data_IF_435023870400
#
_entry.id   IF_435023870400
#
_cell.length_a   1.000
_cell.length_b   1.000
_cell.length_c   1.000
_cell.angle_alpha   90.00
_cell.angle_beta   90.00
_cell.angle_gamma   90.00
#
_symmetry.space_group_name_H-M   'P 1'
#
loop_
_entity.id
_entity.type
_entity.pdbx_description
1 polymer ?
#
# COMPACT_ATOMS: atom_id res chain seq x y z
N UNK A 1 -8.44 -12.89 14.85
CA UNK A 1 -8.42 -14.11 14.15
C UNK A 1 -6.98 -14.47 15.15
N UNK A 2 -6.91 -15.56 15.25
CA UNK A 2 -5.96 -16.32 15.96
C UNK A 2 -4.66 -16.37 14.72
N UNK A 3 -3.27 -16.40 14.74
CA UNK A 3 -2.08 -15.92 13.66
C UNK A 3 -2.36 -17.92 13.41
N UNK A 4 -2.57 -18.57 14.24
CA UNK A 4 -2.61 -20.47 13.93
C UNK A 4 -3.63 -20.62 13.25
N UNK A 5 -4.87 -20.06 13.42
CA UNK A 5 -5.95 -20.39 12.30
C UNK A 5 -6.02 -20.11 10.67
N UNK A 6 -5.20 -18.90 10.88
CA UNK A 6 -4.93 -18.32 9.29
C UNK A 6 -3.87 -19.49 8.57
N UNK A 7 -2.90 -19.33 9.65
CA UNK A 7 -1.97 -20.39 9.05
C UNK A 7 -2.38 -22.16 8.60
N UNK A 8 -3.63 -22.37 9.62
CA UNK A 8 -3.50 -23.88 9.18
C UNK A 8 -4.67 -23.43 7.95
N UNK A 9 -5.47 -22.78 7.46
CA UNK A 9 -5.98 -22.31 6.55
C UNK A 9 -5.46 -22.30 5.39
N UNK A 10 -4.70 -21.71 5.80
CA UNK A 10 -3.15 -21.49 4.22
C UNK A 10 -2.42 -22.91 3.99
N UNK A 11 -1.91 -23.96 5.33
CA UNK A 11 -1.26 -25.19 4.96
C UNK A 11 -2.74 -26.21 4.15
N UNK A 12 -4.03 -26.16 4.60
CA UNK A 12 -5.01 -26.77 3.74
C UNK A 12 -5.63 -26.37 2.22
N UNK A 13 -5.25 -25.17 2.33
CA UNK A 13 -5.28 -24.65 0.75
C UNK A 13 -4.02 -25.13 -0.32
N UNK A 14 -3.03 -25.15 0.52
CA UNK A 14 -1.46 -25.19 -0.45
C UNK A 14 -1.50 -26.97 -0.71
N UNK A 15 -2.02 -27.99 0.33
CA UNK A 15 -2.25 -29.40 0.65
C UNK A 15 -2.99 -29.57 -0.99
N UNK A 16 -4.36 -29.12 -0.71
CA UNK A 16 -5.24 -29.48 -2.09
C UNK A 16 -4.59 -28.51 -3.56
N UNK A 17 -3.97 -27.96 -3.40
CA UNK A 17 -3.59 -26.97 -4.78
C UNK A 17 -2.13 -28.26 -4.89
N UNK A 18 -1.67 -28.72 -4.16
CA UNK A 18 -0.23 -29.72 -4.93
C UNK A 18 -0.92 -30.79 -5.64
N UNK A 19 -2.04 -31.15 -5.45
CA UNK A 19 -2.74 -32.27 -6.15
C UNK A 19 -2.47 -34.03 -5.06
N UNK A 20 -1.75 -33.84 -4.09
CA UNK A 20 -1.02 -34.83 -2.88
C UNK A 20 -2.33 -35.32 -2.27
N UNK A 21 -3.51 -34.52 -2.02
CA UNK A 21 -4.27 -34.65 -0.91
C UNK A 21 -5.26 -35.53 -1.12
N UNK A 22 -5.27 -36.85 -0.10
CA UNK A 22 -5.85 -37.67 0.23
C UNK A 22 -6.90 -37.70 0.78
N UNK A 23 -7.97 -39.03 0.73
CA UNK A 23 -9.41 -39.03 1.03
C UNK A 23 -9.59 -38.81 2.43
N UNK A 24 -8.55 -38.96 3.60
CA UNK A 24 -8.15 -38.72 4.83
C UNK A 24 -7.86 -37.41 5.10
N UNK A 25 -6.75 -36.71 4.51
CA UNK A 25 -6.51 -34.85 4.40
C UNK A 25 -8.02 -33.80 3.96
N UNK A 26 -9.10 -34.73 3.36
CA UNK A 26 -10.33 -33.87 2.88
C UNK A 26 -11.21 -33.97 4.28
N UNK A 27 -10.88 -35.29 4.88
CA UNK A 27 -11.94 -35.11 6.30
C UNK A 27 -11.23 -34.63 7.10
N UNK A 28 -10.07 -34.56 7.09
CA UNK A 28 -9.51 -33.81 8.35
C UNK A 28 -9.60 -32.64 7.90
N UNK A 29 -9.42 -31.66 6.81
CA UNK A 29 -9.78 -30.63 6.96
C UNK A 29 -11.42 -30.01 6.90
N UNK A 30 -12.58 -31.26 6.51
CA UNK A 30 -14.01 -30.87 6.98
C UNK A 30 -13.80 -30.73 8.38
N UNK A 31 -13.50 -31.41 9.03
CA UNK A 31 -13.19 -31.71 10.75
C UNK A 31 -12.60 -30.59 11.45
N UNK A 32 -12.12 -29.81 10.83
CA UNK A 32 -11.22 -28.93 11.20
C UNK A 32 -11.99 -27.31 10.49
N UNK A 33 -12.72 -27.45 9.70
CA UNK A 33 -13.70 -26.10 9.16
C UNK A 33 -14.97 -26.51 10.06
N UNK A 34 -15.03 -27.24 10.54
CA UNK A 34 -16.67 -27.89 11.56
C UNK A 34 -16.10 -27.41 12.73
N UNK A 35 -14.92 -27.65 13.38
CA UNK A 35 -14.35 -27.69 14.92
C UNK A 35 -14.51 -25.93 15.48
N UNK A 36 -14.40 -25.16 14.71
CA UNK A 36 -15.04 -23.77 15.22
C UNK A 36 -15.58 -22.61 13.98
N UNK A 37 -16.21 -21.80 14.31
CA UNK A 37 -16.64 -20.67 13.50
C UNK A 37 -16.06 -19.70 12.24
N UNK A 38 -14.84 -19.62 13.56
CA UNK A 38 -13.73 -18.56 12.82
C UNK A 38 -12.90 -20.04 11.35
N UNK A 39 -12.81 -20.46 12.13
CA UNK A 39 -12.21 -21.74 10.56
C UNK A 39 -12.48 -21.61 9.49
N UNK A 40 -14.34 -21.71 9.36
CA UNK A 40 -15.07 -21.66 8.51
C UNK A 40 -15.01 -20.55 7.77
N UNK A 41 -15.15 -19.26 8.71
CA UNK A 41 -14.33 -17.81 7.99
C UNK A 41 -13.74 -17.65 7.61
N UNK A 42 -12.40 -18.27 7.86
CA UNK A 42 -11.21 -18.04 7.67
C UNK A 42 -11.05 -19.38 6.36
N UNK A 43 -11.09 -20.00 6.41
CA UNK A 43 -11.40 -21.16 4.95
C UNK A 43 -12.29 -20.00 3.85
N UNK A 44 -13.33 -19.53 3.96
CA UNK A 44 -14.21 -19.32 2.81
C UNK A 44 -12.93 -17.74 2.46
N UNK A 45 -12.44 -17.22 3.20
CA UNK A 45 -11.91 -15.93 3.05
C UNK A 45 -10.46 -16.29 1.89
N UNK A 46 -10.07 -17.54 2.41
CA UNK A 46 -9.16 -18.35 1.91
C UNK A 46 -9.18 -18.53 0.39
N UNK A 47 -10.39 -19.30 0.25
CA UNK A 47 -10.98 -19.38 -0.77
C UNK A 47 -11.09 -18.33 -2.21
N UNK A 48 -11.59 -17.10 -1.48
CA UNK A 48 -12.61 -16.50 -2.23
C UNK A 48 -10.93 -15.74 -2.89
N UNK A 49 -10.17 -15.93 -1.98
CA UNK A 49 -8.45 -15.06 -2.63
C UNK A 49 -8.20 -15.65 -3.60
N UNK A 50 -8.61 -17.01 -3.40
CA UNK A 50 -7.87 -17.64 -4.16
C UNK A 50 -7.87 -17.47 -5.67
N UNK A 51 -9.29 -17.53 -5.24
CA UNK A 51 -10.35 -16.88 -6.88
C UNK A 51 -9.88 -16.11 -7.60
N UNK A 52 -9.54 -14.80 -6.67
CA UNK A 52 -9.28 -13.64 -7.48
C UNK A 52 -8.07 -13.97 -8.01
N UNK A 53 -6.97 -14.90 -7.63
CA UNK A 53 -5.48 -14.80 -8.05
C UNK A 53 -6.12 -16.39 -9.24
N UNK A 54 -6.42 -17.07 -9.45
CA UNK A 54 -7.21 -17.70 -10.84
C UNK A 54 -7.90 -17.70 -12.08
N UNK A 55 -7.99 -16.18 -11.64
CA UNK A 55 -8.36 -15.43 -12.71
C UNK A 55 -7.44 -14.53 -13.42
N UNK A 56 -6.70 -14.82 -13.04
CA UNK A 56 -5.15 -14.06 -13.54
C UNK A 56 -5.10 -14.78 -14.44
N UNK A 57 -4.80 -14.73 -16.55
CA UNK A 57 -4.65 -15.53 -16.98
C UNK A 57 -3.16 -16.04 -17.48
N UNK A 58 -3.26 -17.21 -17.46
CA UNK A 58 -2.33 -18.42 -17.55
C UNK A 58 -0.93 -18.02 -18.44
N UNK A 59 -0.81 -17.23 -18.95
CA UNK A 59 -0.32 -17.32 -20.13
C UNK A 59 1.02 -15.94 -19.31
N UNK A 60 0.60 -15.66 -17.99
CA UNK A 60 1.89 -14.79 -17.40
C UNK A 60 2.41 -15.62 -16.52
N UNK A 61 2.13 -16.78 -16.20
CA UNK A 61 2.86 -17.68 -15.11
C UNK A 61 3.45 -18.85 -16.40
N UNK A 62 3.43 -18.96 -17.53
CA UNK A 62 4.31 -19.79 -18.45
C UNK A 62 5.48 -18.90 -19.10
N UNK A 63 5.45 -17.38 -19.01
CA UNK A 63 6.79 -16.61 -19.58
C UNK A 63 7.90 -17.08 -18.83
N UNK A 64 7.97 -17.57 -17.73
CA UNK A 64 9.14 -17.81 -16.88
C UNK A 64 9.80 -19.12 -16.81
N UNK A 65 9.15 -20.10 -17.33
CA UNK A 65 9.38 -21.54 -17.34
C UNK A 65 9.61 -21.85 -18.97
N UNK A 66 10.03 -21.59 -19.72
CA UNK A 66 10.68 -21.68 -21.39
C UNK A 66 12.24 -21.83 -20.91
N UNK A 67 12.24 -23.49 -20.36
CA UNK A 67 13.86 -24.39 -20.68
C UNK A 67 13.60 -25.73 -21.23
N UNK A 68 14.54 -26.17 -21.94
CA UNK A 68 14.19 -27.44 -22.78
C UNK A 68 14.36 -28.63 -21.39
N UNK A 69 14.12 -29.86 -22.13
CA UNK A 69 13.49 -31.12 -21.39
C UNK A 69 15.02 -31.08 -20.87
N UNK A 70 15.32 -31.64 -19.06
CA UNK A 70 16.43 -32.50 -19.05
C UNK A 70 16.13 -34.23 -18.41
N UNK A 71 17.36 -35.04 -18.78
CA UNK A 71 17.21 -35.91 -19.02
C UNK A 71 17.28 -36.78 -17.67
N UNK A 72 17.09 -38.33 -17.54
CA UNK A 72 17.33 -39.02 -16.15
C UNK A 72 18.02 -38.65 -15.27
N UNK A 73 18.58 -37.49 -15.03
CA UNK A 73 19.98 -37.44 -13.70
C UNK A 73 19.14 -35.96 -12.65
N UNK A 74 17.64 -35.64 -13.21
CA UNK A 74 17.02 -34.50 -12.80
C UNK A 74 16.64 -35.01 -11.09
N UNK A 75 16.40 -36.74 -10.72
CA UNK A 75 15.40 -37.02 -9.87
C UNK A 75 16.12 -36.03 -8.17
N UNK A 76 17.22 -36.05 -8.72
CA UNK A 76 18.01 -35.83 -7.22
C UNK A 76 18.02 -34.12 -6.66
N UNK A 77 17.75 -33.65 -7.96
CA UNK A 77 17.83 -32.34 -8.08
C UNK A 77 16.38 -31.30 -7.36
N UNK A 78 15.75 -32.26 -7.16
CA UNK A 78 14.31 -32.04 -6.91
C UNK A 78 13.93 -31.94 -5.59
N UNK A 79 15.09 -32.68 -4.59
CA UNK A 79 14.90 -32.56 -3.05
C UNK A 79 15.72 -31.00 -2.40
N UNK A 80 16.65 -30.36 -3.45
CA UNK A 80 17.14 -29.24 -3.29
C UNK A 80 16.96 -28.25 -3.51
N UNK A 81 15.56 -28.43 -4.52
CA UNK A 81 14.88 -27.14 -5.00
C UNK A 81 13.56 -26.84 -3.87
N UNK A 82 13.10 -27.94 -2.99
CA UNK A 82 11.95 -27.76 -2.18
C UNK A 82 12.70 -26.87 -1.09
N UNK A 83 14.26 -27.34 -0.83
CA UNK A 83 14.66 -26.62 0.44
C UNK A 83 15.12 -25.12 0.01
N UNK A 84 14.90 -24.91 -1.12
CA UNK A 84 15.14 -23.19 -1.61
C UNK A 84 13.80 -22.72 -1.66
N UNK A 85 12.56 -22.85 -2.04
CA UNK A 85 11.42 -22.77 -1.83
C UNK A 85 10.88 -22.10 -0.28
N UNK A 86 11.78 -22.82 0.33
CA UNK A 86 11.00 -22.08 2.37
C UNK A 86 11.82 -21.08 2.42
N UNK A 87 12.72 -20.46 2.09
CA UNK A 87 13.74 -19.09 2.62
C UNK A 87 12.61 -18.11 1.52
N UNK A 88 12.63 -18.37 -0.22
CA UNK A 88 11.67 -17.52 -0.81
C UNK A 88 10.74 -17.20 0.13
N UNK A 89 10.17 -18.15 0.40
CA UNK A 89 8.53 -17.84 0.65
C UNK A 89 8.34 -17.22 2.11
N UNK A 90 9.21 -17.38 2.81
CA UNK A 90 9.53 -16.62 4.38
C UNK A 90 10.10 -15.15 3.64
N UNK A 91 11.46 -15.22 3.05
CA UNK A 91 12.13 -13.79 2.19
C UNK A 91 10.57 -13.23 1.42
N UNK A 92 9.66 -13.46 1.17
CA UNK A 92 8.44 -12.90 0.68
C UNK A 92 7.33 -12.55 1.58
N UNK A 93 7.18 -13.57 2.82
CA UNK A 93 6.33 -13.20 3.74
C UNK A 93 7.10 -12.08 4.90
N UNK A 94 8.04 -11.77 4.59
CA UNK A 94 8.64 -10.30 5.68
C UNK A 94 8.50 -9.40 4.71
N UNK A 95 8.35 -9.39 3.42
CA UNK A 95 7.97 -8.13 2.76
C UNK A 95 6.53 -7.93 2.81
N UNK A 96 5.40 -8.96 2.57
CA UNK A 96 4.24 -8.47 2.75
C UNK A 96 3.80 -8.26 3.65
N UNK A 97 3.08 -6.75 3.69
CA UNK A 97 2.50 -6.22 5.10
C UNK A 97 1.67 -6.48 5.60
N UNK A 98 1.75 -7.80 6.29
CA UNK A 98 0.51 -8.56 6.73
C UNK A 98 -0.03 -7.48 7.81
N UNK A 99 0.63 -6.63 8.51
CA UNK A 99 0.27 -5.83 9.35
C UNK A 99 -0.78 -4.37 8.55
N UNK A 100 -0.94 -4.48 7.49
CA UNK A 100 -1.46 -3.48 6.77
C UNK A 100 -2.93 -4.31 6.00
N UNK A 101 -2.98 -5.64 6.29
CA UNK A 101 -4.00 -6.70 5.67
C UNK A 101 -4.82 -6.50 6.89
N UNK A 102 -4.24 -6.40 8.71
CA UNK A 102 -5.09 -6.31 10.04
C UNK A 102 -5.57 -5.09 10.41
N UNK A 103 -5.07 -4.26 9.46
CA UNK A 103 -5.75 -2.46 10.03
C UNK A 103 -7.18 -2.37 9.98
N UNK A 104 -7.49 -1.72 11.38
CA UNK A 104 -8.82 -1.55 11.23
C UNK A 104 -9.41 -0.70 10.11
N UNK A 105 -8.96 0.04 9.50
CA UNK A 105 -9.18 1.02 8.24
C UNK A 105 -8.20 0.78 7.27
N UNK A 106 -8.55 0.32 5.92
CA UNK A 106 -7.85 0.49 5.16
C UNK A 106 -8.13 0.92 3.54
N UNK A 107 -7.86 1.23 2.50
CA UNK A 107 -7.37 1.41 1.39
C UNK A 107 -7.19 0.69 0.00
N UNK A 108 -7.69 0.27 -0.68
CA UNK A 108 -7.39 -0.57 -2.40
C UNK A 108 -6.34 0.56 -2.86
N UNK A 109 -5.50 0.20 -4.04
CA UNK A 109 -4.77 1.32 -4.65
C UNK A 109 -5.85 1.48 -5.44
N UNK A 110 -5.69 3.10 -5.84
CA UNK A 110 -7.05 3.91 -6.01
C UNK A 110 -8.21 4.53 -5.62
N UNK A 111 -8.18 3.83 -4.31
CA UNK A 111 -9.34 4.12 -3.15
C UNK A 111 -8.96 4.83 -2.75
N UNK A 112 -9.97 6.19 -1.88
CA UNK A 112 -9.77 6.94 -0.82
C UNK A 112 -10.81 7.11 -0.06
N UNK A 113 -10.76 7.13 1.15
CA UNK A 113 -11.80 6.92 2.54
C UNK A 113 -11.77 7.70 3.11
N UNK A 114 -13.05 8.81 3.71
CA UNK A 114 -13.23 9.63 4.55
C UNK A 114 -14.13 9.06 5.54
N UNK A 115 -13.40 9.04 6.76
CA UNK A 115 -14.25 9.09 8.44
C UNK A 115 -14.18 10.02 9.01
N UNK A 116 -15.38 10.21 9.24
CA UNK A 116 -15.61 11.54 10.21
C UNK A 116 -15.67 11.39 11.62
N UNK A 117 -14.97 11.62 12.76
CA UNK A 117 -14.28 11.13 14.32
C UNK A 117 -15.48 12.16 14.86
N UNK A 118 -16.04 11.71 15.75
CA UNK A 118 -17.39 11.98 16.92
C UNK A 118 -16.39 13.36 17.38
N UNK A 119 -15.40 14.21 17.31
CA UNK A 119 -14.97 15.19 17.97
C UNK A 119 -15.22 16.51 17.04
N UNK A 120 -16.03 16.13 16.32
CA UNK A 120 -16.04 17.25 14.67
C UNK A 120 -14.89 16.97 13.85
N UNK A 121 -13.78 16.07 13.93
CA UNK A 121 -12.72 16.40 13.08
C UNK A 121 -13.01 14.65 11.97
N UNK A 122 -11.50 15.05 11.48
CA UNK A 122 -11.97 13.77 9.90
C UNK A 122 -11.04 13.57 9.99
N UNK A 123 -10.81 12.15 9.77
CA UNK A 123 -9.85 11.30 8.88
C UNK A 123 -9.86 10.52 7.66
N UNK A 124 -8.84 11.14 6.44
CA UNK A 124 -8.94 10.73 5.67
C UNK A 124 -7.94 10.02 4.83
N UNK A 125 -8.37 8.72 4.21
CA UNK A 125 -6.87 7.62 3.97
C UNK A 125 -7.12 7.87 2.06
N UNK A 126 -5.66 8.05 1.71
CA UNK A 126 -5.21 8.10 0.62
C UNK A 126 -5.10 6.47 -0.04
N UNK A 127 -4.94 6.78 -1.23
CA UNK A 127 -4.67 4.93 -2.25
C UNK A 127 -3.81 4.19 -0.82
N UNK A 128 -3.94 2.96 -1.11
CA UNK A 128 -3.06 2.12 -0.50
C UNK A 128 -2.74 2.21 1.04
N UNK A 129 -3.25 2.65 1.87
CA UNK A 129 -3.58 3.09 3.02
C UNK A 129 -3.60 2.23 3.84
N UNK A 130 -3.12 2.19 5.19
CA UNK A 130 -3.72 0.93 6.18
C UNK A 130 -3.24 1.52 7.56
N UNK A 131 -4.41 2.18 8.72
CA UNK A 131 -4.38 2.75 9.89
C UNK A 131 -5.34 1.49 10.94
N UNK A 132 -4.48 1.68 11.81
CA UNK A 132 -5.53 0.90 13.28
C UNK A 132 -5.78 1.99 13.50
N UNK A 133 -7.40 2.24 14.59
CA UNK A 133 -7.59 3.31 15.21
C UNK A 133 -8.04 3.18 16.19
N UNK A 134 -7.72 3.87 18.17
CA UNK A 134 -7.92 3.42 19.02
C UNK A 134 -8.66 4.79 19.51
N UNK A 135 -10.03 5.10 19.08
CA UNK A 135 -10.49 6.33 19.61
C UNK A 135 -10.76 6.50 20.96
N UNK A 136 -10.54 5.54 21.65
CA UNK A 136 -10.44 5.91 23.42
C UNK A 136 -9.38 6.64 24.05
N UNK A 137 -8.02 5.70 23.33
CA UNK A 137 -6.86 6.15 23.23
C UNK A 137 -6.23 7.59 22.44
N UNK A 138 -7.42 8.20 21.93
CA UNK A 138 -7.02 9.62 20.86
C UNK A 138 -5.99 9.36 19.88
N UNK A 139 -5.64 7.94 19.60
CA UNK A 139 -4.67 7.38 19.04
C UNK A 139 -4.74 6.87 17.29
N UNK A 140 -4.11 7.15 16.38
CA UNK A 140 -4.13 6.67 15.01
C UNK A 140 -2.88 6.13 14.82
N UNK A 141 -2.60 4.73 14.38
CA UNK A 141 -1.13 4.41 13.60
C UNK A 141 -1.32 4.00 12.54
N UNK A 142 -0.34 4.67 11.47
CA UNK A 142 -0.60 4.77 10.24
C UNK A 142 0.78 3.48 9.81
N UNK A 143 0.43 2.56 9.75
CA UNK A 143 1.32 1.30 9.09
C UNK A 143 1.25 1.33 7.81
N UNK A 144 1.16 1.88 6.94
CA UNK A 144 1.37 1.93 5.04
C UNK A 144 0.56 2.80 4.82
N UNK A 145 0.99 4.05 3.53
CA UNK A 145 0.35 5.03 2.80
C UNK A 145 0.48 6.35 3.70
N UNK A 146 -0.82 7.05 3.22
CA UNK A 146 -0.80 8.53 3.26
C UNK A 146 -2.19 8.53 4.04
N UNK A 147 -2.27 9.88 4.85
CA UNK A 147 -3.31 10.35 5.85
C UNK A 147 -3.21 11.58 5.68
N UNK A 148 -4.89 11.72 5.70
CA UNK A 148 -4.96 13.57 6.25
C UNK A 148 -5.74 13.18 7.73
N UNK A 149 -5.19 14.24 8.83
CA UNK A 149 -6.24 14.52 9.71
C UNK A 149 -6.56 15.65 10.08
N UNK A 150 -7.98 16.38 10.01
CA UNK A 150 -7.95 17.57 10.94
C UNK A 150 -8.78 16.87 12.11
N UNK A 151 -8.10 17.76 13.16
CA UNK A 151 -8.56 17.78 14.48
C UNK A 151 -8.77 19.24 14.96
N UNK A 152 -9.62 19.37 15.09
CA UNK A 152 -10.39 20.97 15.23
C UNK A 152 -10.59 20.98 16.95
N UNK A 153 -10.57 20.29 17.52
CA UNK A 153 -11.01 20.31 19.19
C UNK A 153 -9.77 20.53 19.91
N UNK A 154 -9.26 20.86 21.18
CA UNK A 154 -7.90 21.28 21.95
C UNK A 154 -7.73 20.08 22.52
N UNK A 155 -8.60 18.95 22.54
CA UNK A 155 -7.94 17.77 22.91
C UNK A 155 -7.01 17.12 22.00
N UNK A 156 -5.30 16.88 22.15
CA UNK A 156 -5.21 16.03 21.20
C UNK A 156 -4.97 14.50 20.58
N UNK A 157 -5.09 14.43 19.30
CA UNK A 157 -4.91 12.77 18.89
C UNK A 157 -3.57 13.02 18.25
N UNK A 158 -3.04 11.57 18.61
CA UNK A 158 -1.95 10.76 18.39
C UNK A 158 -1.85 10.15 17.36
N UNK A 159 -1.09 10.67 15.90
CA UNK A 159 -0.91 9.86 15.61
C UNK A 159 0.81 9.16 15.42
N UNK A 160 0.41 7.99 15.78
CA UNK A 160 1.67 6.99 15.96
C UNK A 160 2.41 6.56 14.25
N UNK A 161 3.81 6.04 13.96
CA UNK A 161 4.44 6.09 12.89
C UNK A 161 5.61 4.63 13.62
N UNK A 162 5.91 4.69 12.16
CA UNK A 162 7.20 3.72 12.50
C UNK A 162 8.52 4.35 12.70
N UNK A 163 8.35 6.20 12.30
CA UNK A 163 9.78 6.73 12.95
C UNK A 163 8.93 7.76 13.61
N UNK A 164 7.94 7.61 14.35
CA UNK A 164 8.06 8.20 15.85
C UNK A 164 6.38 9.04 15.92
N UNK A 165 5.96 9.77 16.93
CA UNK A 165 4.63 9.94 16.98
C UNK A 165 4.44 11.33 16.81
N UNK A 166 3.16 12.29 16.50
CA UNK A 166 2.62 13.18 16.28
C UNK A 166 1.81 13.38 17.37
N UNK A 167 1.60 14.90 17.81
CA UNK A 167 0.49 15.19 18.66
C UNK A 167 0.05 16.30 17.81
N UNK A 168 -1.37 16.18 17.67
CA UNK A 168 -2.23 16.84 16.85
C UNK A 168 -3.37 17.55 17.54
N UNK A 169 -3.74 18.76 17.70
CA UNK A 169 -4.77 20.03 18.34
C UNK A 169 -4.75 20.77 17.62
N UNK A 170 -6.35 21.19 17.04
CA UNK A 170 -6.85 22.93 16.67
C UNK A 170 -6.31 22.62 15.35
N UNK A 171 -5.52 21.68 14.82
CA UNK A 171 -4.50 21.21 13.70
C UNK A 171 -4.53 20.35 12.48
N UNK A 172 -4.33 20.90 10.84
CA UNK A 172 -4.30 19.60 9.74
C UNK A 172 -3.26 19.64 9.03
N UNK A 173 -3.16 18.45 9.49
CA UNK A 173 -1.83 17.36 8.97
C UNK A 173 -1.93 16.51 8.12
N UNK A 174 -0.96 16.90 6.89
CA UNK A 174 -0.79 15.11 6.21
C UNK A 174 0.30 14.38 6.55
N UNK A 175 0.10 12.93 6.74
CA UNK A 175 1.27 11.73 7.20
C UNK A 175 1.70 11.40 6.24
N UNK A 176 2.17 10.42 5.24
CA UNK A 176 2.63 10.02 4.24
C UNK A 176 3.73 8.83 5.00
N UNK A 177 3.68 7.73 4.99
CA UNK A 177 4.86 6.45 5.20
C UNK A 177 5.40 6.71 3.93
N UNK A 178 6.76 6.63 4.47
CA UNK A 178 7.69 6.01 2.83
C UNK A 178 8.74 5.01 3.44
N UNK A 179 9.69 4.93 2.41
CA UNK A 179 10.61 3.62 2.62
C UNK A 179 11.55 3.71 3.70
N UNK A 180 11.96 4.86 3.75
CA UNK A 180 13.12 5.52 4.27
C UNK A 180 12.46 6.34 5.39
N UNK A 181 11.10 6.72 5.71
CA UNK A 181 10.78 7.82 6.85
C UNK A 181 9.31 8.05 6.60
N UNK A 182 9.09 9.36 7.14
CA UNK A 182 7.15 9.70 6.90
C UNK A 182 7.66 10.87 6.75
N UNK A 183 6.99 11.60 6.13
CA UNK A 183 6.52 12.60 5.71
C UNK A 183 5.50 13.49 6.35
N UNK A 184 5.49 14.24 7.32
CA UNK A 184 4.91 15.26 7.89
C UNK A 184 4.59 16.32 7.29
N UNK A 185 3.29 16.97 6.80
CA UNK A 185 3.47 18.84 5.93
C UNK A 185 1.56 19.21 7.08
N UNK A 186 2.06 20.27 7.72
CA UNK A 186 1.29 20.94 8.18
C UNK A 186 0.86 21.76 7.57
N UNK A 187 -0.58 21.50 7.58
CA UNK A 187 -1.41 22.68 6.53
C UNK A 187 -2.11 24.00 7.49
N UNK A 188 -2.60 23.49 8.37
CA UNK A 188 -3.22 24.25 9.87
C UNK A 188 -2.77 24.20 11.11
N UNK A 189 -2.60 25.31 11.51
CA UNK A 189 -2.44 24.97 13.41
C UNK A 189 -1.18 24.83 13.42
N UNK A 190 -0.30 24.16 14.52
CA UNK A 190 0.59 23.35 14.67
C UNK A 190 1.43 22.10 15.42
N UNK A 191 1.77 21.20 14.78
CA UNK A 191 1.97 19.78 15.39
C UNK A 191 3.37 19.54 16.19
N UNK A 192 3.27 19.23 16.59
CA UNK A 192 4.31 18.82 17.94
C UNK A 192 4.88 17.25 17.29
N UNK A 193 5.56 17.28 17.04
CA UNK A 193 6.60 15.77 16.49
C UNK A 193 7.86 15.04 17.67
N UNK A 194 6.88 14.10 17.83
CA UNK A 194 8.53 13.42 18.79
C UNK A 194 9.19 12.71 17.79
N UNK A 195 10.83 12.44 17.86
CA UNK A 195 11.08 11.17 17.09
C UNK A 195 11.73 10.08 17.89
N UNK A 196 12.41 9.05 17.20
CA UNK A 196 12.48 7.66 18.22
C UNK A 196 13.55 8.14 19.10
N UNK A 197 14.23 9.27 19.16
CA UNK A 197 15.06 9.27 20.47
C UNK A 197 14.28 9.98 21.37
N UNK A 198 13.41 10.69 21.59
CA UNK A 198 12.43 11.40 22.10
C UNK A 198 12.85 12.73 22.46
N UNK A 199 13.08 13.29 21.14
CA UNK A 199 13.38 14.73 20.83
C UNK A 199 12.00 15.11 20.32
N UNK A 200 11.68 16.22 20.57
CA UNK A 200 10.16 17.28 20.13
C UNK A 200 11.01 18.49 19.14
N UNK A 201 9.87 18.51 18.45
CA UNK A 201 10.24 19.32 17.60
C UNK A 201 8.60 20.00 17.01
N UNK A 202 8.34 21.59 17.06
CA UNK A 202 7.32 21.74 16.32
C UNK A 202 7.19 21.88 15.01
N UNK A 203 6.33 21.54 13.97
CA UNK A 203 6.12 21.87 12.77
C UNK A 203 4.95 22.91 12.77
N UNK A 204 4.68 24.02 11.93
CA UNK A 204 3.46 25.24 11.51
C UNK A 204 2.78 24.85 10.51
N UNK A 205 2.19 25.35 10.63
CA UNK A 205 1.16 25.69 9.26
C UNK A 205 2.12 26.15 8.11
N UNK A 206 1.66 25.20 6.62
CA UNK A 206 2.78 25.87 5.65
C UNK A 206 4.22 24.90 5.13
N UNK A 207 4.21 24.16 6.58
CA UNK A 207 6.18 23.36 6.82
C UNK A 207 5.93 21.96 7.11
N UNK A 208 6.64 21.49 5.80
CA UNK A 208 6.94 20.12 6.03
C UNK A 208 8.22 19.56 6.85
N UNK A 209 8.56 18.12 7.25
CA UNK A 209 9.72 17.30 7.29
C UNK A 209 9.58 16.40 7.10
N UNK A 210 10.69 15.72 7.17
CA UNK A 210 11.03 13.77 6.96
C UNK A 210 11.41 13.59 8.36
N UNK A 211 10.56 12.82 8.99
CA UNK A 211 10.76 12.00 10.06
C UNK A 211 11.68 10.85 9.77
N UNK A 212 12.42 10.76 10.01
CA UNK A 212 13.61 9.02 9.83
C UNK A 212 14.11 8.50 11.30
N UNK A 213 14.78 7.54 10.97
CA UNK A 213 14.89 6.21 12.04
C UNK A 213 16.24 7.52 13.19
N UNK A 214 16.93 8.49 12.09
CA UNK A 214 18.56 9.53 12.87
C UNK A 214 17.08 10.71 13.28
N UNK A 215 15.90 10.92 13.26
CA UNK A 215 15.64 11.80 14.05
C UNK A 215 14.64 12.69 12.62
N UNK A 216 14.03 13.68 13.06
CA UNK A 216 13.25 14.55 12.78
C UNK A 216 14.61 15.61 11.43
N UNK A 217 14.17 15.39 10.21
CA UNK A 217 14.96 16.38 9.23
C UNK A 217 14.21 17.79 9.38
N UNK A 218 15.60 19.04 8.73
CA UNK A 218 14.73 20.11 8.57
C UNK A 218 13.48 20.29 7.72
N UNK A 219 12.92 21.34 8.35
CA UNK A 219 11.74 21.62 7.74
C UNK A 219 12.03 22.49 6.53
N UNK A 220 10.96 22.21 5.85
CA UNK A 220 11.12 22.98 4.25
C UNK A 220 9.47 23.61 4.03
N UNK A 221 9.34 24.74 3.38
CA UNK A 221 7.58 24.98 2.86
C UNK A 221 7.68 23.96 2.26
N UNK A 222 6.38 24.19 1.78
CA UNK A 222 5.41 23.22 1.07
C UNK A 222 4.11 23.84 0.63
N UNK A 223 4.31 23.17 -0.85
CA UNK A 223 3.00 23.98 -1.49
C UNK A 223 1.38 22.67 -0.85
N UNK A 224 0.29 23.85 -0.61
CA UNK A 224 -0.78 22.77 -0.40
C UNK A 224 -1.48 22.32 -1.46
N UNK A 225 -1.04 22.74 -2.91
CA UNK A 225 -1.73 22.00 -3.78
C UNK A 225 -1.12 20.54 -4.22
N UNK A 226 0.05 20.12 -3.42
CA UNK A 226 0.52 18.70 -3.30
C UNK A 226 -0.12 17.94 -2.24
N UNK A 227 -1.22 18.66 -2.01
CA UNK A 227 -2.11 17.56 -0.80
C UNK A 227 -3.40 17.74 -1.50
N UNK A 228 -3.72 18.03 -3.02
CA UNK A 228 -5.02 17.88 -3.66
C UNK A 228 -5.38 16.55 -4.06
N UNK A 229 -5.03 15.51 -3.88
CA UNK A 229 -5.28 14.20 -3.58
C UNK A 229 -6.81 13.93 -2.28
N UNK A 230 -6.80 14.67 -1.55
CA UNK A 230 -7.67 15.41 -0.33
C UNK A 230 -8.90 14.92 -1.30
N UNK A 231 -8.92 16.09 -2.28
CA UNK A 231 -10.24 16.70 -3.22
C UNK A 231 -10.15 15.74 -4.26
N UNK A 232 -9.83 14.77 -4.51
CA UNK A 232 -9.61 13.92 -5.85
C UNK A 232 -8.63 14.08 -6.75
N UNK A 233 -7.33 15.07 -6.62
CA UNK A 233 -6.95 15.68 -7.60
C UNK A 233 -5.74 16.11 -7.51
N UNK A 234 -4.81 15.58 -8.57
CA UNK A 234 -3.18 15.60 -9.03
C UNK A 234 -3.19 16.71 -9.45
N UNK A 235 -2.19 17.67 -8.65
CA UNK A 235 -2.14 19.33 -9.50
C UNK A 235 -0.16 19.05 -9.46
N UNK A 236 0.06 19.92 -11.01
CA UNK A 236 1.53 19.81 -10.97
C UNK A 236 1.79 21.21 -11.63
N UNK A 237 2.68 21.42 -10.99
CA UNK A 237 2.65 23.71 -12.02
C UNK A 237 4.94 23.14 -11.81
N UNK A 238 4.59 23.28 -13.34
CA UNK A 238 5.74 23.08 -14.13
C UNK A 238 7.10 22.05 -13.67
N UNK A 239 6.11 20.90 -12.90
CA UNK A 239 6.56 19.42 -12.44
C UNK A 239 7.15 18.83 -13.37
N UNK A 240 8.64 18.00 -13.77
CA UNK A 240 8.94 16.87 -14.46
C UNK A 240 7.90 15.66 -14.37
N UNK A 241 7.85 15.24 -15.65
CA UNK A 241 6.93 14.45 -16.10
C UNK A 241 7.17 12.99 -14.81
N UNK A 242 8.31 12.88 -15.18
CA UNK A 242 8.40 11.19 -14.55
C UNK A 242 8.00 11.84 -12.63
N UNK A 243 8.31 12.70 -12.31
CA UNK A 243 7.78 12.93 -10.61
C UNK A 243 6.86 12.68 -10.99
N UNK A 244 5.68 13.44 -11.50
CA UNK A 244 4.29 13.42 -11.91
C UNK A 244 3.76 11.75 -12.00
N UNK A 245 4.21 11.28 -12.89
CA UNK A 245 3.73 9.83 -13.40
C UNK A 245 4.15 8.91 -12.06
N UNK A 246 5.39 9.38 -11.43
CA UNK A 246 5.61 8.76 -9.96
C UNK A 246 4.52 8.91 -9.03
N UNK A 247 4.24 9.82 -9.08
CA UNK A 247 3.30 10.18 -8.25
C UNK A 247 2.19 9.39 -8.88
N UNK A 248 1.63 9.20 -9.80
CA UNK A 248 0.27 8.86 -10.90
C UNK A 248 -0.11 7.58 -10.34
N UNK A 249 1.38 6.58 -10.53
CA UNK A 249 1.54 5.45 -10.52
C UNK A 249 1.07 4.96 -8.98
N UNK A 250 0.95 5.95 -7.79
CA UNK A 250 -0.08 5.07 -6.83
C UNK A 250 -1.31 4.88 -6.84
N UNK A 251 -1.77 5.49 -7.80
CA UNK A 251 -3.30 5.45 -7.93
C UNK A 251 -3.81 4.81 -8.89
N UNK A 252 -2.56 3.92 -9.89
CA UNK A 252 -3.03 3.05 -10.58
C UNK A 252 -2.23 1.28 -10.45
N UNK A 253 -3.34 0.58 -10.43
CA UNK A 253 -3.05 -1.01 -10.05
C UNK A 253 -2.00 -1.35 -11.34
N UNK A 254 -0.66 -2.02 -11.04
CA UNK A 254 0.20 -2.54 -12.12
C UNK A 254 1.19 -1.63 -12.13
N UNK A 255 1.89 -1.55 -13.69
CA UNK A 255 2.97 -0.98 -13.76
C UNK A 255 2.89 0.33 -14.96
N UNK A 256 3.40 1.23 -14.53
CA UNK A 256 3.80 2.18 -15.53
C UNK A 256 4.91 2.37 -15.66
N UNK A 257 5.63 2.56 -16.77
CA UNK A 257 7.03 2.56 -17.65
C UNK A 257 6.51 3.80 -18.71
N UNK A 258 7.90 4.50 -18.59
CA UNK A 258 7.91 5.19 -19.61
C UNK A 258 9.64 5.71 -19.87
N UNK A 259 9.99 6.11 -20.58
CA UNK A 259 11.12 6.33 -21.76
C UNK A 259 12.11 7.56 -20.89
N UNK A 260 13.32 6.82 -21.04
CA UNK A 260 13.80 8.34 -20.19
C UNK A 260 14.06 9.47 -20.61
N UNK A 261 13.84 9.63 -22.09
CA UNK A 261 13.59 10.65 -23.25
C UNK A 261 12.49 11.91 -22.11
N UNK A 262 11.09 11.09 -21.68
CA UNK A 262 10.27 11.78 -21.14
C UNK A 262 10.42 12.39 -19.87
N UNK A 263 11.14 11.72 -18.66
CA UNK A 263 11.65 12.22 -17.57
C UNK A 263 11.48 14.15 -16.93
N UNK A 264 11.94 14.53 -18.28
CA UNK A 264 12.53 16.19 -18.00
C UNK A 264 11.22 17.01 -18.51
N UNK A 265 10.32 16.40 -19.51
CA UNK A 265 9.07 16.98 -19.90
C UNK A 265 8.06 17.55 -18.80
N UNK A 266 7.62 18.93 -19.09
CA UNK A 266 6.96 19.65 -17.62
C UNK A 266 5.47 19.51 -17.90
N UNK A 267 5.00 19.30 -16.88
CA UNK A 267 3.35 18.80 -16.69
C UNK A 267 3.12 20.45 -15.81
N UNK A 268 1.88 20.82 -16.59
CA UNK A 268 1.09 21.88 -15.43
C UNK A 268 -0.48 21.86 -16.11
N UNK A 269 -1.34 21.57 -14.51
CA UNK A 269 -2.37 21.17 -14.46
C UNK A 269 -2.90 20.01 -13.47
N UNK A 270 -4.26 20.51 -13.40
CA UNK A 270 -5.22 19.75 -12.29
C UNK A 270 -5.76 18.74 -13.20
N UNK A 271 -5.34 17.31 -12.82
CA UNK A 271 -6.01 16.24 -13.04
C UNK A 271 -6.47 15.64 -11.91
N UNK A 272 -8.69 15.05 -12.20
CA UNK A 272 -8.72 14.15 -11.42
C UNK A 272 -8.58 12.70 -11.35
N UNK A 273 -8.20 12.20 -10.17
CA UNK A 273 -7.76 11.08 -9.79
C UNK A 273 -8.55 9.61 -10.03
N UNK A 274 -9.78 9.91 -10.55
CA UNK A 274 -10.97 9.09 -10.53
C UNK A 274 -10.99 8.35 -11.69
N UNK A 275 -10.14 9.25 -12.82
CA UNK A 275 -10.03 8.55 -14.37
C UNK A 275 -8.46 8.60 -14.32
N UNK A 276 -7.62 7.93 -14.14
CA UNK A 276 -5.77 7.88 -14.60
C UNK A 276 -5.58 7.91 -15.88
N UNK A 277 -6.35 6.64 -16.31
CA UNK A 277 -5.88 6.19 -18.05
C UNK A 277 -6.28 7.85 -19.20
N UNK A 278 -7.10 7.84 -18.20
CA UNK A 278 -7.74 9.78 -18.92
C UNK A 278 -6.69 10.59 -18.96
N UNK A 279 -5.92 10.61 -17.44
CA UNK A 279 -5.02 11.39 -17.10
C UNK A 279 -3.66 11.48 -18.14
N UNK A 280 -3.50 9.65 -18.52
CA UNK A 280 -2.65 9.70 -19.33
C UNK A 280 -2.12 9.85 -21.04
N UNK A 281 -3.65 9.72 -21.41
CA UNK A 281 -4.11 10.20 -22.65
C UNK A 281 -4.50 11.50 -22.79
N UNK A 282 -4.57 12.39 -22.09
CA UNK A 282 -4.74 14.09 -21.93
C UNK A 282 -3.00 14.73 -21.94
N UNK A 283 -2.10 13.99 -21.29
CA UNK A 283 -0.65 13.83 -21.28
C UNK A 283 0.22 14.00 -22.59
N UNK A 284 -0.24 12.18 -23.02
CA UNK A 284 0.11 12.09 -24.15
C UNK A 284 -0.52 13.38 -25.62
N UNK A 285 -1.43 13.56 -25.30
CA UNK A 285 -2.13 14.69 -26.44
C UNK A 285 -1.10 15.67 -26.63
N UNK A 286 -0.60 16.03 -24.80
CA UNK A 286 -0.28 17.67 -24.93
C UNK A 286 0.99 17.57 -25.08
N UNK A 287 1.85 16.81 -24.76
CA UNK A 287 3.14 16.91 -24.64
C UNK A 287 3.44 15.34 -25.81
N UNK A 288 2.91 15.26 -26.64
CA UNK A 288 3.67 14.82 -27.75
C UNK A 288 4.07 13.38 -27.77
N UNK A 289 3.85 12.28 -26.84
CA UNK A 289 4.28 11.10 -27.03
C UNK A 289 3.14 10.21 -26.98
N UNK A 290 3.36 8.71 -26.81
CA UNK A 290 2.63 7.67 -27.25
C UNK A 290 1.85 6.75 -26.06
N UNK A 291 0.92 6.24 -25.64
CA UNK A 291 0.32 5.48 -24.33
C UNK A 291 0.25 4.52 -24.81
N UNK A 292 0.85 3.17 -24.72
CA UNK A 292 0.84 1.41 -25.13
C UNK A 292 0.20 0.93 -23.94
N UNK A 293 -0.95 0.42 -23.71
CA UNK A 293 -1.20 -0.69 -22.58
C UNK A 293 -1.41 -1.91 -23.54
N UNK A 294 -0.80 -2.36 -22.95
CA UNK A 294 -0.49 -4.29 -23.25
C UNK A 294 -1.68 -4.65 -22.71
N UNK A 295 -2.10 -4.34 -21.32
CA UNK A 295 -2.79 -5.00 -19.94
C UNK A 295 -3.58 -3.45 -19.53
N UNK A 296 -4.68 -3.63 -19.06
CA UNK A 296 -5.04 -2.78 -17.87
C UNK A 296 -4.06 -2.84 -17.06
N UNK A 297 -2.90 -3.27 -16.61
CA UNK A 297 -2.20 -3.51 -15.53
C UNK A 297 -0.50 -2.84 -15.91
N UNK A 298 -0.54 -2.87 -17.54
CA UNK A 298 1.05 -2.58 -17.51
C UNK A 298 0.61 -1.81 -19.15
N UNK A 299 1.44 -0.26 -18.95
CA UNK A 299 1.51 0.61 -19.81
C UNK A 299 2.26 1.15 -20.16
N UNK A 300 3.30 1.26 -21.14
CA UNK A 300 4.12 2.00 -21.50
C UNK A 300 3.97 3.18 -21.92
N UNK A 301 4.61 4.36 -22.10
CA UNK A 301 4.49 6.01 -22.54
C UNK A 301 6.50 5.77 -23.21
N UNK A 302 6.05 5.97 -24.64
CA UNK A 302 6.95 6.19 -25.62
C UNK A 302 7.20 7.65 -26.22
#
# INVERSE_FOLDING_TARGET
MSRDVARAAAQWLALLESGAATERDHAALQHWRDSHPQHEQTWQKAQTLRQRFSDLPQALAMASLDRPQPGRRAVLKGALGLAALVPTAWLISRQLPIEAWRADLHTATGERKRVLLDDGGSLQLNTATAVDVDLAQRRITLLDGELALDVPGAAPMTVQTRYGELKVSQAQVCVRQLAAGCLVSVLQGSVQVRDLSGRMATLQGGQQARLKTGGLGAWTPFDALQLGWRDGVLTAQNQPLGDFLRELQRYRPGVLRWEPSLEALRVTGSFRLDDTDRILDLLASSLGFRVQARTRYWVTLS
#
